data_IF_503463349290
#
_entry.id   IF_503463349290
#
_cell.length_a   1.000
_cell.length_b   1.000
_cell.length_c   1.000
_cell.angle_alpha   90.00
_cell.angle_beta   90.00
_cell.angle_gamma   90.00
#
_symmetry.space_group_name_H-M   'P 1'
#
loop_
_entity.id
_entity.type
_entity.pdbx_description
1 polymer ?
#
# COMPACT_ATOMS: atom_id res chain seq x y z
N UNK A 1 -8.47 -13.64 -27.13
CA UNK A 1 -8.33 -12.80 -28.59
C UNK A 1 -7.01 -13.59 -29.66
N UNK A 2 -7.67 -14.19 -30.56
CA UNK A 2 -6.39 -14.26 -31.66
C UNK A 2 -5.65 -13.09 -31.91
N UNK A 3 -4.76 -12.77 -31.82
CA UNK A 3 -3.55 -12.11 -32.20
C UNK A 3 -3.52 -12.41 -34.08
N UNK A 4 -4.51 -11.59 -34.51
CA UNK A 4 -4.18 -11.53 -36.44
C UNK A 4 -2.66 -10.97 -36.70
N UNK A 5 -2.05 -9.92 -35.65
CA UNK A 5 -0.75 -9.11 -35.80
C UNK A 5 0.32 -8.68 -35.24
N UNK A 6 0.65 -9.82 -34.77
CA UNK A 6 1.79 -10.36 -33.73
C UNK A 6 2.91 -10.55 -34.53
N UNK A 7 4.01 -10.00 -35.06
CA UNK A 7 5.15 -10.79 -35.34
C UNK A 7 5.67 -11.27 -34.66
N UNK A 8 6.54 -12.23 -35.06
CA UNK A 8 7.46 -12.99 -34.42
C UNK A 8 8.69 -12.17 -33.54
N UNK A 9 9.18 -12.77 -32.60
CA UNK A 9 10.58 -11.87 -32.27
C UNK A 9 11.75 -11.91 -32.99
N UNK A 10 12.14 -11.00 -32.96
CA UNK A 10 13.68 -10.73 -33.88
C UNK A 10 14.86 -10.71 -32.12
N UNK A 11 15.70 -11.63 -32.30
CA UNK A 11 16.58 -10.45 -30.95
C UNK A 11 17.18 -9.01 -31.26
N UNK A 12 17.24 -8.97 -32.08
CA UNK A 12 18.16 -7.51 -32.93
C UNK A 12 16.86 -6.51 -32.32
N UNK A 13 16.15 -6.64 -32.01
CA UNK A 13 14.37 -5.85 -31.63
C UNK A 13 14.58 -5.54 -29.82
N UNK A 14 15.82 -6.51 -29.44
CA UNK A 14 15.65 -6.93 -27.87
C UNK A 14 16.03 -5.17 -27.12
N UNK A 15 17.17 -4.77 -27.77
CA UNK A 15 17.64 -2.98 -27.01
C UNK A 15 16.27 -2.10 -26.73
N UNK A 16 15.22 -1.81 -27.78
CA UNK A 16 13.97 -1.86 -27.88
C UNK A 16 13.16 -1.65 -26.74
N UNK A 17 13.05 -2.78 -26.36
CA UNK A 17 12.54 -3.29 -25.52
C UNK A 17 12.69 -3.14 -24.42
N UNK A 18 13.97 -3.45 -23.82
CA UNK A 18 14.39 -3.01 -22.92
C UNK A 18 14.37 -0.61 -22.53
N UNK A 19 14.10 -0.63 -23.78
CA UNK A 19 13.84 1.14 -23.58
C UNK A 19 12.29 1.09 -22.89
N UNK A 20 11.41 0.57 -23.65
CA UNK A 20 10.20 0.25 -23.22
C UNK A 20 9.79 -0.39 -21.68
N UNK A 21 11.17 -1.17 -21.34
CA UNK A 21 10.63 -1.66 -19.77
C UNK A 21 11.07 -0.69 -18.75
N UNK A 22 12.17 0.14 -19.07
CA UNK A 22 12.54 1.38 -17.98
C UNK A 22 11.17 1.94 -18.24
N UNK A 23 10.46 2.67 -19.87
CA UNK A 23 9.42 3.36 -19.74
C UNK A 23 8.07 2.91 -18.99
N UNK A 24 7.73 1.63 -18.77
CA UNK A 24 7.29 1.11 -18.22
C UNK A 24 7.26 1.16 -16.65
N UNK A 25 8.79 0.97 -16.49
CA UNK A 25 8.88 1.61 -14.61
C UNK A 25 8.42 3.15 -14.48
N UNK A 26 8.64 3.96 -15.34
CA UNK A 26 8.51 5.13 -14.71
C UNK A 26 7.22 5.77 -15.07
N UNK A 27 6.62 4.93 -15.80
CA UNK A 27 4.80 5.06 -16.14
C UNK A 27 4.45 4.39 -14.81
N UNK A 28 4.70 2.82 -14.22
CA UNK A 28 4.45 2.95 -13.13
C UNK A 28 4.88 3.32 -12.00
N UNK A 29 5.66 4.04 -12.02
CA UNK A 29 5.53 5.24 -11.06
C UNK A 29 4.95 6.53 -10.92
N UNK A 30 4.47 6.67 -11.69
CA UNK A 30 3.64 8.12 -11.68
C UNK A 30 2.65 7.58 -12.05
N UNK A 31 1.86 6.28 -11.79
CA UNK A 31 0.14 5.79 -11.92
C UNK A 31 0.79 5.49 -9.75
N UNK A 32 1.71 4.83 -9.47
CA UNK A 32 1.96 4.32 -7.88
C UNK A 32 1.18 5.99 -7.35
N UNK A 33 2.59 6.48 -7.45
CA UNK A 33 2.50 7.80 -6.49
C UNK A 33 1.02 8.86 -7.16
N UNK A 34 1.23 9.03 -8.27
CA UNK A 34 -0.38 9.53 -8.61
C UNK A 34 -1.87 8.94 -7.78
N UNK A 35 -1.59 7.91 -7.99
CA UNK A 35 -2.98 6.89 -7.28
C UNK A 35 -3.28 7.60 -5.83
N UNK A 36 -1.92 7.28 -5.41
CA UNK A 36 -1.74 7.57 -3.61
C UNK A 36 -2.20 9.12 -3.34
N UNK A 37 -1.34 9.69 -4.02
CA UNK A 37 -1.40 11.46 -3.43
C UNK A 37 -2.50 11.94 -3.88
N UNK A 38 -3.34 11.59 -5.17
CA UNK A 38 -4.85 12.16 -5.51
C UNK A 38 -5.59 11.50 -4.43
N UNK A 39 -5.65 9.90 -4.44
CA UNK A 39 -6.74 10.17 -3.50
C UNK A 39 -6.87 10.41 -2.00
N UNK A 40 -5.70 10.70 -1.07
CA UNK A 40 -5.03 11.08 -0.33
C UNK A 40 -5.65 12.94 -0.62
N UNK A 41 -5.11 13.07 -1.17
CA UNK A 41 -5.85 14.70 -1.49
C UNK A 41 -7.51 14.64 -1.42
N UNK A 42 -8.26 13.59 -2.27
CA UNK A 42 -9.47 13.80 -2.45
C UNK A 42 -10.05 13.46 -0.90
N UNK A 43 -9.59 12.92 -0.25
CA UNK A 43 -10.26 12.22 0.73
C UNK A 43 -10.15 13.64 1.91
N UNK A 44 -9.45 14.15 1.75
CA UNK A 44 -8.76 15.09 2.65
C UNK A 44 -9.47 16.37 2.19
N UNK A 45 -10.45 16.76 1.11
CA UNK A 45 -11.10 18.02 0.70
C UNK A 45 -12.26 17.73 0.90
N UNK A 46 -12.76 16.29 0.47
CA UNK A 46 -14.05 16.09 0.37
C UNK A 46 -14.79 15.08 1.41
N UNK A 47 -15.09 15.58 2.46
CA UNK A 47 -15.45 14.42 3.80
C UNK A 47 -17.05 14.62 3.15
N UNK A 48 -17.84 14.84 2.93
CA UNK A 48 -19.43 14.31 2.83
C UNK A 48 -19.56 13.73 1.32
N UNK A 49 -20.29 12.38 1.73
CA UNK A 49 -20.45 11.23 0.93
C UNK A 49 -21.04 11.23 -0.29
N UNK A 50 -22.41 12.64 -0.10
CA UNK A 50 -22.90 13.21 -1.65
C UNK A 50 -22.20 14.19 -2.31
N UNK A 51 -21.23 14.91 -1.57
CA UNK A 51 -20.29 15.69 -2.46
C UNK A 51 -19.29 15.02 -3.19
N UNK A 52 -18.59 13.91 -2.37
CA UNK A 52 -17.76 12.92 -3.39
C UNK A 52 -18.30 12.84 -4.66
N UNK A 53 -19.49 12.13 -4.45
CA UNK A 53 -20.29 11.41 -5.70
C UNK A 53 -20.29 12.62 -6.38
N UNK A 54 -20.79 13.63 -6.44
CA UNK A 54 -20.98 14.62 -7.50
C UNK A 54 -19.94 15.31 -7.57
N UNK A 55 -18.77 15.67 -7.17
CA UNK A 55 -17.25 15.83 -7.27
C UNK A 55 -16.39 14.88 -8.27
N UNK A 56 -16.87 13.45 -7.63
CA UNK A 56 -16.11 12.39 -8.56
C UNK A 56 -17.48 12.07 -9.93
N UNK A 57 -18.33 11.92 -9.85
CA UNK A 57 -19.11 11.89 -11.01
C UNK A 57 -18.84 12.85 -12.01
N UNK A 58 -19.01 14.45 -11.78
CA UNK A 58 -18.97 15.41 -12.46
C UNK A 58 -17.41 15.01 -13.27
N UNK A 59 -16.27 15.15 -12.02
CA UNK A 59 -14.94 14.91 -12.47
C UNK A 59 -14.77 13.79 -13.69
N UNK A 60 -15.51 12.83 -13.74
CA UNK A 60 -15.23 11.53 -14.50
C UNK A 60 -16.04 12.09 -15.94
N UNK A 61 -17.44 12.17 -15.83
CA UNK A 61 -18.27 12.84 -16.74
C UNK A 61 -17.64 13.73 -17.92
N UNK A 62 -16.90 14.86 -17.67
CA UNK A 62 -15.97 15.39 -18.09
C UNK A 62 -15.01 14.63 -18.51
N UNK A 63 -14.05 14.05 -18.02
CA UNK A 63 -13.34 13.48 -18.87
C UNK A 63 -13.65 12.61 -19.90
N UNK A 64 -14.94 11.52 -19.75
CA UNK A 64 -15.35 10.39 -20.45
C UNK A 64 -15.48 11.31 -21.45
N UNK A 65 -16.21 12.37 -21.36
CA UNK A 65 -16.60 13.24 -22.41
C UNK A 65 -15.41 13.82 -23.66
N UNK A 66 -14.49 14.56 -22.69
CA UNK A 66 -13.49 14.68 -23.49
C UNK A 66 -11.91 13.65 -24.30
N UNK A 67 -12.43 12.43 -23.06
CA UNK A 67 -11.77 11.56 -23.34
C UNK A 67 -12.34 9.83 -24.08
N UNK A 68 -13.54 9.92 -24.78
CA UNK A 68 -14.28 8.32 -24.61
C UNK A 68 -13.06 7.18 -23.64
N UNK A 69 -12.10 6.91 -24.74
CA UNK A 69 -11.50 5.68 -24.04
C UNK A 69 -10.85 5.66 -22.51
N UNK A 70 -11.24 6.79 -21.81
CA UNK A 70 -11.15 6.27 -20.49
C UNK A 70 -12.17 5.53 -19.80
N UNK A 71 -13.53 5.65 -20.37
CA UNK A 71 -14.78 4.78 -20.17
C UNK A 71 -14.68 2.91 -19.48
N UNK A 72 -14.72 2.49 -18.93
CA UNK A 72 -14.84 1.56 -18.48
C UNK A 72 -13.33 1.07 -18.39
N UNK A 73 -13.04 -0.22 -18.50
CA UNK A 73 -11.80 -1.09 -18.50
C UNK A 73 -10.69 -0.69 -19.39
N UNK A 74 -11.28 -0.33 -20.71
CA UNK A 74 -10.66 0.19 -21.87
C UNK A 74 -9.95 -1.29 -22.83
N UNK A 75 -11.09 -2.09 -22.50
CA UNK A 75 -10.35 -3.43 -23.00
C UNK A 75 -10.58 -3.35 -24.83
N UNK A 76 -11.72 -2.40 -25.14
CA UNK A 76 -11.93 -1.98 -26.55
C UNK A 76 -10.83 -1.20 -27.46
N UNK A 77 -10.32 -0.28 -26.64
CA UNK A 77 -9.25 0.30 -27.28
C UNK A 77 -7.84 -0.72 -27.44
N UNK A 78 -7.84 -1.36 -26.25
CA UNK A 78 -6.57 -2.32 -26.19
C UNK A 78 -6.72 -3.43 -27.44
N UNK A 79 -7.54 -3.97 -27.73
CA UNK A 79 -7.67 -4.77 -28.16
C UNK A 79 -7.60 -3.69 -30.23
N UNK A 80 -8.11 -2.81 -30.12
CA UNK A 80 -8.31 -1.47 -31.46
C UNK A 80 -6.05 -1.42 -31.58
N UNK A 81 -5.62 -1.52 -30.81
CA UNK A 81 -4.19 -1.20 -31.00
C UNK A 81 -3.46 -2.27 -30.93
N UNK A 82 -3.70 -3.42 -30.61
CA UNK A 82 -3.25 -4.77 -31.04
C UNK A 82 -4.04 -5.02 -32.68
N UNK A 83 -4.94 -4.70 -33.11
CA UNK A 83 -5.39 -5.03 -34.54
C UNK A 83 -5.09 -3.65 -35.43
N UNK A 84 -3.94 -2.84 -34.82
CA UNK A 84 -3.65 -1.67 -35.64
C UNK A 84 -4.61 -0.77 -36.24
N UNK A 85 -5.50 -0.72 -35.47
CA UNK A 85 -6.63 0.23 -35.70
C UNK A 85 -6.73 1.24 -34.55
N UNK A 86 -5.78 1.75 -34.46
CA UNK A 86 -4.97 3.05 -33.40
C UNK A 86 -6.39 4.38 -33.67
N UNK A 87 -6.86 4.66 -34.72
CA UNK A 87 -7.73 5.57 -35.36
C UNK A 87 -8.96 5.63 -35.00
N UNK A 88 -9.67 4.27 -34.87
CA UNK A 88 -10.66 3.97 -34.02
C UNK A 88 -10.81 4.76 -33.03
N UNK A 89 -9.83 4.66 -32.40
CA UNK A 89 -10.07 4.53 -31.35
C UNK A 89 -9.97 6.46 -30.49
N UNK A 90 -10.17 7.19 -31.23
CA UNK A 90 -9.85 8.50 -30.90
C UNK A 90 -11.24 9.37 -32.02
N UNK A 91 -11.80 7.69 -32.41
CA UNK A 91 -13.35 8.51 -33.19
C UNK A 91 -13.88 8.52 -31.75
N UNK A 92 -15.07 9.42 -31.81
CA UNK A 92 -16.28 10.30 -30.85
C UNK A 92 -15.71 11.16 -30.12
N UNK A 93 -14.42 11.25 -30.30
CA UNK A 93 -13.77 12.28 -29.69
C UNK A 93 -13.94 13.55 -30.38
N UNK A 94 -13.92 14.76 -28.98
CA UNK A 94 -13.42 16.38 -29.17
C UNK A 94 -12.48 16.63 -30.32
N UNK A 95 -11.46 15.90 -30.38
CA UNK A 95 -10.31 15.74 -30.87
C UNK A 95 -10.30 15.19 -32.38
N UNK A 96 -11.21 14.20 -32.62
CA UNK A 96 -11.41 13.50 -34.01
C UNK A 96 -10.72 14.75 -34.60
N UNK A 97 -11.45 15.89 -35.25
CA UNK A 97 -11.16 17.06 -36.00
C UNK A 97 -9.63 17.35 -35.89
N UNK A 98 -9.01 17.29 -35.06
CA UNK A 98 -7.09 17.43 -35.37
C UNK A 98 -6.90 16.99 -35.98
N UNK A 99 -7.29 15.31 -36.81
CA UNK A 99 -6.59 14.85 -38.01
C UNK A 99 -5.94 13.45 -37.16
N UNK A 100 -5.83 12.96 -37.91
CA UNK A 100 -5.24 11.45 -38.00
C UNK A 100 -3.47 11.32 -37.82
N UNK A 101 -2.59 12.67 -37.94
CA UNK A 101 -1.55 12.47 -38.00
C UNK A 101 -0.76 11.37 -36.59
N UNK A 102 0.30 11.11 -37.30
CA UNK A 102 1.08 9.82 -36.26
C UNK A 102 1.33 11.03 -34.80
N UNK A 103 1.61 12.49 -34.71
CA UNK A 103 1.98 13.47 -33.82
C UNK A 103 0.58 13.35 -32.78
N UNK A 104 -0.17 13.73 -33.78
CA UNK A 104 -2.14 13.72 -32.47
C UNK A 104 -2.12 12.43 -32.28
N UNK A 105 -2.17 11.78 -32.99
CA UNK A 105 -2.79 9.92 -31.93
C UNK A 105 -1.18 9.91 -30.99
N UNK A 106 -0.09 10.02 -30.83
CA UNK A 106 0.65 9.95 -29.72
C UNK A 106 0.71 11.40 -28.63
N UNK A 107 -0.14 12.76 -29.25
CA UNK A 107 -0.58 13.96 -27.97
C UNK A 107 -1.49 13.13 -27.20
N UNK A 108 -2.65 12.55 -28.42
CA UNK A 108 -3.99 11.73 -27.37
C UNK A 108 -4.15 10.80 -26.68
N UNK A 109 -3.14 10.00 -26.98
CA UNK A 109 -2.68 8.96 -25.89
C UNK A 109 -2.71 8.94 -24.78
N UNK A 110 -0.87 10.25 -25.14
CA UNK A 110 -0.22 10.76 -24.14
C UNK A 110 -1.36 11.65 -22.94
N UNK A 111 -2.32 11.89 -23.67
CA UNK A 111 -3.23 12.73 -22.60
C UNK A 111 -3.99 11.75 -21.83
N UNK A 112 -4.55 10.08 -22.37
CA UNK A 112 -5.16 9.46 -22.39
C UNK A 112 -4.33 9.24 -20.79
N UNK A 113 -2.74 8.87 -20.99
CA UNK A 113 -2.33 8.32 -20.11
C UNK A 113 -1.93 8.78 -18.66
N UNK A 114 -1.97 10.17 -19.22
CA UNK A 114 -1.91 11.14 -17.89
C UNK A 114 -3.26 11.02 -16.99
N UNK A 115 -4.52 11.42 -17.76
CA UNK A 115 -5.82 11.81 -17.10
C UNK A 115 -6.47 10.27 -16.72
N UNK A 116 -5.91 9.34 -16.80
CA UNK A 116 -6.57 7.57 -16.74
C UNK A 116 -6.07 7.84 -15.24
N UNK A 117 -5.24 8.38 -14.24
CA UNK A 117 -5.10 8.50 -13.08
C UNK A 117 -6.68 8.80 -12.05
N UNK A 118 -6.42 10.11 -13.02
CA UNK A 118 -7.99 10.88 -12.13
C UNK A 118 -9.15 10.35 -12.52
N UNK A 119 -9.11 9.82 -13.62
CA UNK A 119 -10.46 8.76 -13.83
C UNK A 119 -10.46 7.85 -13.08
N UNK A 120 -9.60 7.22 -12.15
CA UNK A 120 -9.55 5.91 -11.63
C UNK A 120 -9.73 6.33 -10.18
N UNK A 121 -9.14 7.76 -9.95
CA UNK A 121 -9.40 8.17 -8.27
C UNK A 121 -10.65 8.44 -8.42
N UNK A 122 -11.35 9.89 -9.09
CA UNK A 122 -12.70 9.87 -9.39
C UNK A 122 -13.78 8.94 -9.56
N UNK A 123 -13.33 7.76 -9.64
CA UNK A 123 -14.31 6.44 -9.65
C UNK A 123 -14.34 5.89 -8.39
N UNK A 124 -13.15 5.49 -7.93
CA UNK A 124 -12.47 5.27 -6.40
C UNK A 124 -13.40 6.26 -5.49
N UNK A 125 -12.86 7.54 -5.31
CA UNK A 125 -13.37 8.39 -4.59
C UNK A 125 -14.96 9.10 -4.52
N UNK A 126 -15.33 8.81 -5.41
CA UNK A 126 -16.46 9.02 -5.75
C UNK A 126 -17.65 8.08 -5.22
N UNK A 127 -17.54 7.21 -4.75
CA UNK A 127 -17.90 5.92 -4.25
C UNK A 127 -18.08 4.73 -5.38
N UNK A 128 -17.44 4.85 -6.43
CA UNK A 128 -17.32 3.40 -7.36
C UNK A 128 -16.50 3.01 -6.92
N UNK A 129 -16.84 1.51 -7.44
CA UNK A 129 -15.51 0.15 -7.56
C UNK A 129 -14.82 0.73 -8.23
N UNK A 130 -13.92 -0.01 -8.13
CA UNK A 130 -12.69 0.19 -9.32
C UNK A 130 -11.19 -0.43 -8.59
N UNK A 131 -10.93 -1.45 -9.64
CA UNK A 131 -9.74 -1.94 -9.08
C UNK A 131 -8.43 -1.12 -9.94
N UNK A 132 -6.73 -1.05 -9.76
CA UNK A 132 -5.67 -0.89 -10.52
C UNK A 132 -5.14 -1.94 -11.51
N UNK A 133 -5.70 -3.35 -11.15
CA UNK A 133 -5.43 -4.11 -12.41
C UNK A 133 -5.78 -3.84 -13.92
N UNK A 134 -7.13 -3.90 -14.64
CA UNK A 134 -7.30 -3.10 -15.67
C UNK A 134 -6.80 -1.74 -16.12
N UNK A 135 -6.97 -1.00 -15.38
CA UNK A 135 -6.02 0.61 -15.34
C UNK A 135 -4.46 0.38 -15.60
N UNK A 136 -3.67 -0.70 -14.94
CA UNK A 136 -2.50 -0.81 -15.78
C UNK A 136 -2.25 -1.37 -16.60
N UNK A 137 -2.83 -3.09 -16.72
CA UNK A 137 -3.05 -3.34 -18.46
C UNK A 137 -3.42 -2.01 -19.43
N UNK A 138 -4.38 -1.31 -19.47
CA UNK A 138 -4.47 -0.70 -20.43
C UNK A 138 -3.79 0.48 -20.49
N UNK A 139 -2.64 1.32 -19.61
CA UNK A 139 -1.86 2.19 -19.67
C UNK A 139 -0.92 1.26 -20.27
N UNK A 140 -0.13 0.28 -19.94
CA UNK A 140 0.55 -0.54 -20.69
C UNK A 140 0.39 -0.63 -21.73
N UNK A 141 -0.70 -0.77 -22.25
CA UNK A 141 -0.72 -1.20 -23.83
C UNK A 141 -0.63 0.38 -24.44
N UNK A 142 -1.26 1.25 -23.98
CA UNK A 142 -1.03 2.79 -24.55
C UNK A 142 0.50 3.73 -24.44
N UNK A 143 1.61 3.00 -23.25
CA UNK A 143 2.67 2.89 -23.45
C UNK A 143 3.70 2.23 -24.15
N UNK A 144 3.42 1.22 -24.45
CA UNK A 144 3.95 0.48 -25.44
C UNK A 144 3.63 1.09 -26.87
N UNK A 145 2.15 1.04 -26.83
CA UNK A 145 2.01 2.20 -28.28
C UNK A 145 3.04 3.11 -28.94
N UNK A 146 2.53 3.89 -27.52
CA UNK A 146 3.06 5.37 -28.11
C UNK A 146 4.66 5.16 -28.08
N UNK A 147 5.43 4.28 -27.28
CA UNK A 147 6.79 4.33 -27.57
C UNK A 147 7.14 3.88 -28.83
N UNK A 148 6.70 2.43 -29.56
CA UNK A 148 6.67 1.80 -31.38
C UNK A 148 6.28 3.13 -32.13
N UNK A 149 5.27 3.98 -31.83
CA UNK A 149 4.97 4.96 -32.93
C UNK A 149 6.31 6.04 -33.37
N UNK A 150 6.80 6.26 -31.83
CA UNK A 150 8.06 7.09 -31.33
C UNK A 150 8.95 6.66 -32.35
N UNK A 151 9.17 5.19 -32.48
CA UNK A 151 10.28 4.62 -32.83
C UNK A 151 10.15 4.33 -34.44
N UNK A 152 8.67 4.45 -35.08
CA UNK A 152 8.61 3.95 -36.20
C UNK A 152 8.70 5.67 -36.99
N UNK A 153 8.37 6.79 -36.11
CA UNK A 153 8.25 7.84 -37.24
C UNK A 153 9.98 8.12 -37.15
N UNK A 154 10.77 7.69 -36.34
CA UNK A 154 12.22 7.42 -36.22
C UNK A 154 12.56 6.92 -37.27
N UNK A 155 12.11 5.84 -37.99
CA UNK A 155 12.28 5.01 -38.85
C UNK A 155 12.99 3.61 -38.65
N UNK A 156 12.64 3.22 -37.03
CA UNK A 156 13.34 1.60 -36.77
C UNK A 156 12.67 1.02 -37.11
N UNK A 157 11.11 0.81 -37.23
CA UNK A 157 10.27 -0.10 -37.71
C UNK A 157 9.94 -1.68 -37.04
N UNK A 158 9.77 -1.01 -35.55
CA UNK A 158 8.93 -1.98 -34.67
C UNK A 158 7.52 -2.25 -34.47
N UNK A 159 7.19 -3.44 -34.30
CA UNK A 159 5.61 -3.80 -34.81
C UNK A 159 4.98 -3.42 -33.37
N UNK A 160 3.97 -2.68 -33.47
CA UNK A 160 3.23 -1.75 -32.44
C UNK A 160 2.31 -2.24 -31.73
N UNK A 161 1.69 -3.61 -32.11
CA UNK A 161 0.91 -4.90 -31.40
C UNK A 161 2.03 -5.48 -30.61
N UNK A 162 2.84 -5.74 -30.85
CA UNK A 162 4.16 -6.44 -29.81
C UNK A 162 4.59 -5.70 -28.93
N UNK A 163 5.16 -4.30 -29.00
CA UNK A 163 5.09 -3.38 -28.24
C UNK A 163 3.62 -3.25 -27.45
N UNK A 164 2.74 -2.87 -27.44
CA UNK A 164 1.73 -2.43 -26.50
C UNK A 164 1.20 -3.83 -26.13
N UNK A 165 1.33 -4.99 -26.18
CA UNK A 165 0.98 -6.33 -25.36
C UNK A 165 2.28 -6.40 -24.22
N UNK A 166 3.71 -6.05 -24.71
CA UNK A 166 4.71 -6.09 -23.59
C UNK A 166 4.65 -5.11 -22.59
N UNK A 167 3.87 -3.73 -23.25
CA UNK A 167 3.79 -2.99 -22.31
C UNK A 167 2.81 -3.01 -21.71
N UNK A 168 1.62 -4.00 -21.40
CA UNK A 168 0.48 -4.67 -20.44
C UNK A 168 1.45 -5.28 -19.63
N UNK A 169 2.22 -6.38 -20.15
CA UNK A 169 3.22 -7.52 -18.92
C UNK A 169 4.14 -6.03 -18.44
N UNK A 170 5.04 -5.25 -18.87
CA UNK A 170 5.82 -3.95 -18.27
C UNK A 170 5.39 -3.34 -16.85
N UNK A 171 3.51 -2.88 -17.34
CA UNK A 171 3.19 -1.49 -16.45
C UNK A 171 2.22 -2.73 -15.82
N UNK A 172 2.48 -3.76 -15.43
CA UNK A 172 1.62 -4.59 -14.80
C UNK A 172 2.56 -5.21 -13.68
N UNK A 173 3.37 -5.59 -14.20
CA UNK A 173 5.23 -6.15 -13.14
C UNK A 173 5.28 -4.76 -12.34
N UNK A 174 5.22 -3.58 -12.82
CA UNK A 174 5.63 -2.54 -12.32
C UNK A 174 4.53 -1.88 -10.62
N UNK A 175 3.67 -1.62 -11.30
CA UNK A 175 2.60 -1.08 -10.20
C UNK A 175 2.48 -2.23 -9.10
N UNK A 176 2.08 -4.19 -9.54
CA UNK A 176 1.74 -5.07 -8.88
C UNK A 176 2.94 -5.71 -8.02
N UNK A 177 3.97 -5.11 -8.50
CA UNK A 177 5.62 -5.98 -8.28
C UNK A 177 4.96 -7.21 -8.55
N UNK A 178 4.69 -7.70 -9.50
CA UNK A 178 4.52 -9.23 -10.13
C UNK A 178 4.85 -9.47 -11.53
N UNK A 179 6.29 -9.75 -11.30
CA UNK A 179 6.71 -9.78 -13.00
C UNK A 179 5.88 -11.50 -13.61
N UNK A 180 6.12 -12.21 -12.51
CA UNK A 180 5.44 -13.72 -13.29
C UNK A 180 4.28 -13.65 -13.85
N UNK A 181 3.33 -12.78 -12.82
CA UNK A 181 1.62 -12.89 -13.13
C UNK A 181 1.35 -12.09 -14.52
N UNK A 182 2.13 -10.65 -14.55
CA UNK A 182 1.86 -10.05 -15.89
C UNK A 182 2.77 -10.95 -17.34
N UNK A 183 3.54 -11.61 -17.47
CA UNK A 183 4.25 -12.19 -17.80
C UNK A 183 3.14 -13.41 -18.77
N UNK A 184 2.57 -13.97 -17.78
CA UNK A 184 1.74 -15.49 -18.03
C UNK A 184 0.63 -14.56 -18.34
N UNK A 185 0.12 -13.94 -17.59
CA UNK A 185 -1.56 -13.19 -18.29
C UNK A 185 -0.99 -12.51 -19.26
N UNK A 186 -0.50 -12.01 -19.74
CA UNK A 186 -0.26 -11.89 -21.45
C UNK A 186 -0.13 -12.54 -22.00
N UNK A 187 0.64 -13.99 -21.94
CA UNK A 187 1.02 -14.96 -22.75
C UNK A 187 -0.27 -15.85 -22.97
N UNK A 188 -0.86 -16.01 -22.25
CA UNK A 188 -2.24 -16.62 -22.13
C UNK A 188 -3.35 -16.07 -22.82
N UNK A 189 -3.55 -14.72 -22.24
CA UNK A 189 -4.49 -13.72 -23.22
C UNK A 189 -4.36 -13.46 -24.86
N UNK A 190 -2.74 -14.01 -25.23
CA UNK A 190 -2.38 -14.18 -26.43
C UNK A 190 -2.85 -15.36 -27.38
N UNK A 191 -2.88 -16.35 -26.38
CA UNK A 191 -3.24 -17.58 -26.83
C UNK A 191 -1.24 -18.38 -27.17
N UNK A 192 -0.19 -17.56 -27.01
CA UNK A 192 0.86 -18.07 -27.24
C UNK A 192 1.58 -17.42 -26.65
N UNK A 193 3.33 -18.55 -26.99
CA UNK A 193 4.59 -17.58 -25.61
C UNK A 193 5.34 -17.97 -27.11
N UNK A 194 4.54 -17.09 -28.01
CA UNK A 194 6.34 -16.57 -28.86
C UNK A 194 6.74 -15.40 -28.48
N UNK A 195 5.93 -14.42 -27.60
CA UNK A 195 6.20 -13.07 -27.34
C UNK A 195 6.89 -13.11 -25.72
N UNK A 196 7.40 -15.04 -25.29
CA UNK A 196 7.65 -14.38 -23.82
C UNK A 196 9.07 -13.52 -23.66
N UNK A 197 10.05 -14.16 -24.68
CA UNK A 197 11.25 -13.47 -24.28
C UNK A 197 11.02 -11.84 -24.25
N UNK A 198 10.32 -11.13 -24.99
CA UNK A 198 10.03 -9.86 -24.48
C UNK A 198 9.47 -9.31 -23.47
N UNK A 199 7.99 -10.25 -23.23
CA UNK A 199 7.61 -9.97 -22.45
C UNK A 199 8.56 -10.23 -21.14
N UNK A 200 9.09 -11.55 -20.57
CA UNK A 200 9.75 -11.19 -19.87
C UNK A 200 10.72 -10.35 -19.78
N UNK A 201 11.61 -9.87 -20.69
CA UNK A 201 12.63 -8.17 -20.87
C UNK A 201 11.96 -7.43 -20.46
N UNK A 202 10.78 -6.98 -20.80
CA UNK A 202 10.26 -5.36 -20.19
C UNK A 202 9.83 -6.02 -18.80
N UNK A 203 8.97 -7.01 -18.56
CA UNK A 203 8.13 -6.86 -16.87
C UNK A 203 9.44 -6.76 -16.43
N UNK A 204 10.19 -7.77 -16.64
CA UNK A 204 11.69 -7.74 -15.23
C UNK A 204 12.40 -5.83 -15.28
N UNK A 205 12.66 -5.69 -16.31
CA UNK A 205 13.24 -4.38 -16.07
C UNK A 205 12.27 -3.57 -15.82
N UNK A 206 10.79 -3.56 -16.37
CA UNK A 206 9.75 -2.30 -15.48
C UNK A 206 9.75 -1.99 -13.98
N UNK A 207 10.36 -3.89 -13.50
CA UNK A 207 9.79 -4.35 -11.95
C UNK A 207 11.10 -3.70 -11.29
N UNK A 208 12.05 -3.84 -11.72
CA UNK A 208 13.24 -3.32 -11.28
C UNK A 208 13.49 -1.58 -11.29
N UNK A 209 13.04 -1.00 -12.37
CA UNK A 209 12.93 0.32 -12.70
C UNK A 209 12.49 0.97 -11.09
N UNK A 210 11.25 0.33 -11.34
CA UNK A 210 10.21 1.08 -10.35
C UNK A 210 10.67 0.83 -8.69
N UNK A 211 11.19 -0.45 -8.66
CA UNK A 211 11.68 -1.09 -7.20
C UNK A 211 12.72 -0.07 -6.52
N UNK A 212 13.52 0.92 -7.60
CA UNK A 212 14.34 1.56 -7.32
C UNK A 212 13.76 2.78 -6.28
N UNK A 213 13.19 3.03 -6.26
CA UNK A 213 12.11 3.92 -6.34
C UNK A 213 11.07 3.73 -5.42
N UNK A 214 10.26 2.95 -5.17
CA UNK A 214 8.91 2.28 -4.27
C UNK A 214 9.31 0.85 -4.42
N UNK A 215 10.15 0.51 -2.61
CA UNK A 215 10.15 -0.78 -2.34
C UNK A 215 8.74 -1.41 -1.91
N UNK A 216 7.42 -1.14 -2.11
CA UNK A 216 6.30 -2.33 -2.20
C UNK A 216 5.17 -1.48 -3.36
N UNK A 217 4.48 -2.66 -3.73
CA UNK A 217 3.55 -2.58 -4.99
C UNK A 217 2.31 -1.60 -4.30
N UNK A 218 1.73 -0.82 -4.97
CA UNK A 218 0.26 0.17 -4.51
C UNK A 218 -0.72 -0.94 -3.44
N UNK A 219 -0.73 -2.23 -3.61
CA UNK A 219 -1.57 -3.10 -2.72
C UNK A 219 -0.99 -2.60 -1.02
N UNK A 220 0.34 -3.58 -1.36
CA UNK A 220 1.03 -3.54 -0.29
C UNK A 220 1.51 -2.54 0.31
N UNK A 221 2.06 -0.98 -0.07
CA UNK A 221 1.69 0.43 0.50
C UNK A 221 0.69 0.66 1.18
N UNK A 222 -0.71 0.46 0.69
CA UNK A 222 -2.02 0.93 1.14
C UNK A 222 -2.12 0.42 2.85
N UNK A 223 -1.75 -1.31 3.03
CA UNK A 223 -1.62 -2.25 3.90
C UNK A 223 -0.26 -1.22 5.01
N UNK A 224 0.94 -1.05 4.33
CA UNK A 224 1.83 -0.40 5.19
C UNK A 224 1.44 0.98 5.96
N UNK A 225 0.71 2.15 5.11
CA UNK A 225 0.13 2.99 5.57
C UNK A 225 -0.82 2.67 7.06
N UNK A 226 -1.30 1.44 6.77
CA UNK A 226 -2.05 1.08 8.07
C UNK A 226 -1.32 0.87 9.16
N UNK A 227 -0.54 0.38 8.86
CA UNK A 227 0.86 -0.45 10.08
C UNK A 227 0.11 -1.79 10.14
N UNK A 228 -0.44 -2.26 8.90
CA UNK A 228 -0.72 -3.87 8.96
C UNK A 228 -0.42 -4.50 7.52
N UNK A 229 1.31 -4.35 7.27
CA UNK A 229 1.85 -5.02 5.91
C UNK A 229 2.62 -6.35 7.12
N UNK A 230 2.18 -7.27 6.39
CA UNK A 230 3.03 -8.64 7.14
C UNK A 230 4.10 -8.55 6.09
N UNK A 231 5.11 -8.20 6.62
CA UNK A 231 6.79 -8.83 6.26
C UNK A 231 7.13 -10.33 6.09
N UNK A 232 8.29 -10.52 5.46
CA UNK A 232 9.08 -11.86 5.73
C UNK A 232 9.07 -11.97 6.60
N UNK A 233 9.68 -10.74 7.86
CA UNK A 233 10.11 -11.24 9.25
C UNK A 233 8.74 -11.76 9.90
N UNK A 234 8.90 -13.02 10.27
CA UNK A 234 8.01 -13.60 11.16
C UNK A 234 7.55 -13.00 12.51
N UNK A 235 8.50 -12.40 13.28
CA UNK A 235 8.80 -11.53 14.56
C UNK A 235 7.30 -10.84 14.40
N UNK A 236 8.30 -9.45 13.31
CA UNK A 236 6.90 -8.57 13.04
C UNK A 236 6.04 -8.46 12.62
N UNK A 237 5.80 -9.71 11.88
CA UNK A 237 4.47 -10.08 11.43
C UNK A 237 3.30 -10.61 12.75
N UNK A 238 4.04 -11.43 13.59
CA UNK A 238 3.36 -11.68 14.92
C UNK A 238 2.97 -10.52 15.77
N UNK A 239 3.92 -9.43 16.03
CA UNK A 239 3.35 -8.51 16.56
C UNK A 239 2.61 -7.49 16.11
N UNK A 240 2.41 -7.32 14.29
CA UNK A 240 1.36 -6.56 13.72
C UNK A 240 -0.27 -7.23 13.91
N UNK A 241 -0.45 -8.55 14.20
CA UNK A 241 -1.54 -9.41 14.16
C UNK A 241 -1.94 -9.55 16.07
N UNK A 242 -0.89 -9.35 16.92
CA UNK A 242 -1.12 -9.09 18.39
C UNK A 242 -2.01 -7.94 19.07
N UNK A 243 -2.77 -8.35 19.02
CA UNK A 243 -3.77 -7.37 19.88
C UNK A 243 -3.17 -6.55 21.17
N UNK A 244 -3.53 -6.12 21.63
CA UNK A 244 -3.45 -5.35 23.30
C UNK A 244 -3.88 -6.20 24.03
N UNK A 245 -5.61 -6.29 23.84
CA UNK A 245 -6.19 -6.99 24.84
C UNK A 245 -5.85 -8.46 24.95
N UNK A 246 -5.25 -8.94 23.99
CA UNK A 246 -4.71 -10.54 24.07
C UNK A 246 -3.99 -10.94 25.03
N UNK A 247 -3.03 -9.73 25.28
CA UNK A 247 -1.49 -9.78 25.85
C UNK A 247 -1.21 -9.35 27.22
N UNK A 248 -3.08 -8.61 27.53
CA UNK A 248 -2.68 -7.60 28.84
C UNK A 248 -3.08 -8.85 30.39
N UNK A 249 -2.13 -8.24 31.15
CA UNK A 249 -2.52 -9.16 32.29
C UNK A 249 -3.76 -8.29 33.11
N UNK A 250 -4.54 -8.50 33.48
CA UNK A 250 -5.98 -7.84 34.28
C UNK A 250 -6.17 -8.42 35.39
N UNK A 251 -5.55 -9.95 35.94
CA UNK A 251 -6.10 -10.15 37.48
C UNK A 251 -4.54 -9.92 38.30
N UNK A 252 -4.45 -8.37 38.66
CA UNK A 252 -3.72 -7.25 39.30
C UNK A 252 -4.57 -7.04 40.51
N UNK A 253 -3.77 -6.88 41.61
CA UNK A 253 -4.46 -6.59 42.94
C UNK A 253 -3.81 -4.52 42.88
N UNK A 254 -4.63 -4.19 42.64
CA UNK A 254 -4.29 -2.46 43.05
C UNK A 254 -4.13 -2.17 44.36
N UNK A 255 -3.42 -1.10 44.90
CA UNK A 255 -2.58 -0.52 46.06
C UNK A 255 -3.22 0.92 46.30
N UNK A 256 -3.49 1.39 47.85
CA UNK A 256 -3.43 2.67 47.95
C UNK A 256 -2.82 2.98 48.29
N UNK A 257 -1.78 4.40 48.50
CA UNK A 257 -0.67 4.72 48.45
C UNK A 257 -0.86 5.10 50.09
N UNK A 258 -1.47 4.97 50.93
CA UNK A 258 -1.95 5.47 52.44
C UNK A 258 -1.83 3.86 52.77
N UNK A 259 -1.89 2.84 52.29
CA UNK A 259 -2.01 1.27 52.99
C UNK A 259 -0.53 1.71 53.71
N UNK A 260 -0.59 0.72 54.59
CA UNK A 260 0.44 0.31 55.80
C UNK A 260 1.34 -1.08 54.83
N UNK A 261 2.15 -1.08 55.36
CA UNK A 261 2.94 -2.66 55.07
C UNK A 261 2.24 -3.65 55.37
N UNK A 262 1.78 -3.50 56.80
CA UNK A 262 1.01 -4.69 56.84
C UNK A 262 -0.63 -5.08 56.43
N UNK A 263 -0.84 -3.81 55.79
CA UNK A 263 -1.99 -4.46 55.17
C UNK A 263 -1.67 -4.84 54.02
N UNK A 264 -0.46 -4.31 52.91
CA UNK A 264 -0.07 -4.63 51.70
C UNK A 264 0.58 -6.35 52.17
N UNK A 265 1.37 -7.09 53.18
CA UNK A 265 1.24 -8.32 53.19
C UNK A 265 0.09 -9.75 53.38
N UNK A 266 -0.92 -8.58 53.68
CA UNK A 266 -2.18 -9.14 53.18
C UNK A 266 -2.53 -9.23 52.29
N UNK A 267 -2.51 -8.38 51.33
CA UNK A 267 -2.44 -8.34 49.77
C UNK A 267 -1.70 -9.37 48.79
N UNK A 268 -0.51 -9.05 49.55
CA UNK A 268 0.91 -10.09 48.62
C UNK A 268 0.52 -11.45 49.16
N UNK A 269 -0.31 -11.95 50.12
CA UNK A 269 -0.12 -13.25 50.47
C UNK A 269 -1.94 -13.93 49.72
N UNK A 270 -2.55 -12.63 49.55
CA UNK A 270 -3.76 -13.11 48.48
C UNK A 270 -3.37 -13.19 47.06
N UNK A 271 -2.05 -12.41 46.10
CA UNK A 271 -1.69 -12.50 45.57
C UNK A 271 -0.79 -13.37 44.76
N UNK A 272 -1.20 -14.02 43.20
CA UNK A 272 -0.27 -14.59 42.82
C UNK A 272 0.77 -14.02 42.01
N UNK A 273 0.49 -12.38 41.79
CA UNK A 273 1.81 -11.52 41.17
C UNK A 273 2.53 -10.99 42.33
N UNK A 274 3.32 -10.93 41.23
CA UNK A 274 5.27 -10.16 41.94
C UNK A 274 4.99 -8.99 41.70
N UNK A 275 4.15 -8.03 41.03
CA UNK A 275 3.83 -6.94 40.73
C UNK A 275 2.55 -6.14 41.20
N UNK A 276 2.64 -4.97 41.63
CA UNK A 276 1.34 -4.07 42.23
C UNK A 276 1.23 -2.61 41.56
N UNK A 277 0.14 -2.35 41.08
CA UNK A 277 -0.04 -1.39 40.55
C UNK A 277 -0.70 -0.21 42.04
N UNK A 278 -0.01 0.78 42.12
CA UNK A 278 -0.55 1.45 43.04
C UNK A 278 -1.33 2.95 42.39
N UNK A 279 -2.35 2.67 43.03
CA UNK A 279 -3.57 3.81 42.40
C UNK A 279 -4.05 4.74 43.23
N UNK A 280 -4.83 6.35 42.76
CA UNK A 280 -5.13 7.04 44.00
C UNK A 280 -6.69 6.75 44.13
N UNK A 281 -7.62 6.97 44.12
CA UNK A 281 -8.93 7.06 44.81
C UNK A 281 -9.55 7.40 43.22
N UNK A 282 -9.13 7.82 42.61
CA UNK A 282 -10.32 8.27 40.60
C UNK A 282 -9.32 7.22 39.98
N UNK A 283 -8.49 5.94 40.25
CA UNK A 283 -8.41 4.91 39.82
C UNK A 283 -6.76 5.36 38.66
N UNK A 284 -6.10 6.77 39.07
CA UNK A 284 -4.80 7.20 38.48
C UNK A 284 -4.04 6.21 38.49
N UNK A 285 -3.05 5.67 38.07
CA UNK A 285 -1.73 5.38 38.37
C UNK A 285 -0.48 6.60 39.06
N UNK A 286 0.02 5.89 40.10
CA UNK A 286 0.80 6.80 40.91
C UNK A 286 2.31 6.00 40.69
N UNK A 287 2.34 4.83 40.83
CA UNK A 287 3.18 4.24 41.20
C UNK A 287 3.16 2.56 41.01
N UNK A 288 4.74 1.76 41.00
CA UNK A 288 4.02 0.78 40.74
C UNK A 288 5.13 0.12 41.93
N UNK A 289 4.93 -1.25 42.92
CA UNK A 289 5.53 -1.61 43.97
C UNK A 289 5.97 -3.33 43.43
N UNK A 290 7.02 -3.51 43.50
CA UNK A 290 7.24 -5.43 42.90
C UNK A 290 7.78 -5.71 44.52
N UNK A 291 7.46 -6.64 44.51
CA UNK A 291 7.27 -8.00 45.62
C UNK A 291 8.78 -8.15 46.18
N UNK A 292 9.71 -7.90 45.44
CA UNK A 292 11.46 -8.24 45.65
C UNK A 292 11.94 -6.86 46.59
N UNK A 293 11.69 -5.88 46.45
CA UNK A 293 11.61 -4.30 47.42
C UNK A 293 11.11 -4.55 48.61
N UNK A 294 10.22 -4.83 48.80
CA UNK A 294 9.28 -5.75 49.95
C UNK A 294 10.18 -6.58 50.66
N UNK A 295 10.06 -7.37 50.21
CA UNK A 295 10.79 -8.99 50.44
C UNK A 295 11.56 -9.06 51.53
N UNK A 296 12.63 -8.06 51.81
CA UNK A 296 13.39 -8.25 53.06
C UNK A 296 12.35 -7.55 54.57
N UNK A 297 11.50 -7.02 54.45
CA UNK A 297 10.87 -6.31 55.42
C UNK A 297 9.51 -6.67 55.64
N UNK A 298 8.86 -7.60 54.69
CA UNK A 298 7.40 -8.00 55.07
C UNK A 298 7.32 -9.17 55.60
N UNK A 299 8.34 -9.36 56.53
CA UNK A 299 8.60 -10.36 57.70
C UNK A 299 8.64 -9.74 58.68
N UNK A 300 8.53 -8.74 58.67
CA UNK A 300 9.58 -8.06 60.36
C UNK A 300 8.08 -7.69 60.79
N UNK A 301 7.12 -8.01 61.83
CA UNK A 301 5.95 -7.30 62.08
C UNK A 301 6.57 -6.28 63.05
N UNK A 302 7.38 -5.52 63.92
CA UNK A 302 7.33 -4.36 64.08
C UNK A 302 7.49 -3.21 62.81
N UNK A 303 7.61 -3.72 61.92
CA UNK A 303 7.90 -2.49 60.91
C UNK A 303 6.39 -1.85 59.43
N UNK A 304 4.94 -3.02 60.45
CA UNK A 304 3.88 -2.88 59.87
C UNK A 304 3.36 -1.66 59.76
N UNK A 305 3.57 -1.00 60.45
CA UNK A 305 3.54 0.48 60.96
C UNK A 305 4.10 1.27 60.76
N UNK A 306 5.10 1.19 60.53
CA UNK A 306 6.26 2.16 59.92
C UNK A 306 6.30 2.94 58.60
N UNK A 307 6.02 1.90 57.59
CA UNK A 307 5.78 2.11 56.05
C UNK A 307 4.54 2.31 55.61
N UNK A 308 4.51 2.92 55.12
CA UNK A 308 3.67 3.48 53.53
C UNK A 308 3.81 2.71 52.56
N UNK A 309 2.57 2.27 51.41
CA UNK A 309 3.21 1.84 50.08
C UNK A 309 3.42 3.00 49.53
N UNK A 310 3.16 4.32 49.74
CA UNK A 310 3.68 5.57 49.17
C UNK A 310 5.40 5.95 49.00
N UNK A 311 5.59 5.46 50.71
CA UNK A 311 7.37 4.97 50.43
C UNK A 311 7.81 4.39 50.39
N UNK A 312 7.26 2.95 49.53
CA UNK A 312 7.94 1.91 49.13
C UNK A 312 7.48 1.53 47.52
N UNK A 313 6.72 2.55 46.89
CA UNK A 313 6.70 2.39 45.24
C UNK A 313 7.63 3.23 45.01
N UNK A 314 7.36 2.53 43.42
CA UNK A 314 8.55 3.36 42.76
C UNK A 314 7.85 3.33 41.12
N UNK A 315 8.47 5.04 40.89
CA UNK A 315 7.92 4.98 39.21
C UNK A 315 8.45 4.02 38.20
N UNK A 316 7.24 3.97 37.64
CA UNK A 316 7.17 2.95 36.24
C UNK A 316 8.15 3.60 35.56
N UNK A 317 9.16 2.58 35.04
CA UNK A 317 10.11 2.84 34.14
C UNK A 317 9.68 3.15 32.58
N UNK A 318 8.29 3.01 32.13
CA UNK A 318 7.32 3.87 30.91
C UNK A 318 6.27 3.37 31.37
N UNK A 319 5.28 4.08 30.73
CA UNK A 319 3.82 3.50 30.62
C UNK A 319 3.30 3.51 29.32
N UNK A 320 2.53 2.08 28.92
CA UNK A 320 1.97 2.30 28.01
C UNK A 320 0.44 2.37 28.29
N UNK A 321 0.05 2.97 26.79
CA UNK A 321 -1.52 3.58 26.29
C UNK A 321 -1.92 1.90 25.92
N UNK A 322 -3.26 1.51 26.03
CA UNK A 322 -4.20 0.65 25.38
C UNK A 322 -4.25 0.48 24.14
N UNK A 323 -3.96 2.13 22.92
CA UNK A 323 -4.36 2.11 21.90
C UNK A 323 -2.91 2.24 20.99
N UNK A 324 -1.69 1.52 22.03
CA UNK A 324 -0.20 1.65 20.99
C UNK A 324 0.01 0.26 20.44
N UNK A 325 0.64 0.98 19.12
CA UNK A 325 0.71 -0.65 18.40
C UNK A 325 1.63 -1.73 19.04
N UNK A 326 1.98 -3.19 19.02
CA UNK A 326 2.48 -4.01 19.63
C UNK A 326 4.03 -3.65 19.34
N UNK A 327 4.52 -3.49 18.03
CA UNK A 327 5.59 -3.11 17.43
C UNK A 327 6.27 -1.73 18.30
N UNK A 328 5.45 -0.91 18.78
CA UNK A 328 5.87 -0.04 19.35
C UNK A 328 6.22 -0.66 20.80
N UNK A 329 5.29 -0.94 21.18
CA UNK A 329 5.60 -1.61 22.82
C UNK A 329 6.70 -2.29 23.21
N UNK A 330 7.30 -3.35 22.03
CA UNK A 330 8.24 -3.99 21.90
C UNK A 330 9.25 -3.05 22.29
N UNK A 331 9.36 -2.08 21.19
CA UNK A 331 10.53 -0.78 21.34
C UNK A 331 10.89 -0.53 22.79
N UNK A 332 9.29 -0.02 23.49
CA UNK A 332 9.77 0.28 24.80
C UNK A 332 10.30 -1.03 25.74
N UNK A 333 9.20 -1.88 25.53
CA UNK A 333 10.24 -3.20 26.54
C UNK A 333 11.59 -3.43 26.11
N UNK A 334 12.30 -3.21 24.74
CA UNK A 334 13.93 -3.26 24.31
C UNK A 334 14.61 -1.88 24.97
N UNK A 335 13.81 -0.74 25.05
CA UNK A 335 14.53 0.54 25.25
C UNK A 335 14.84 0.44 27.04
N UNK A 336 13.86 0.19 27.43
CA UNK A 336 13.68 -0.13 29.42
C UNK A 336 14.48 -1.29 29.64
N UNK A 337 14.27 -2.16 29.03
CA UNK A 337 14.73 -3.83 29.72
C UNK A 337 14.05 -4.13 30.59
N UNK A 338 12.99 -3.33 30.59
CA UNK A 338 11.82 -3.83 32.15
C UNK A 338 11.11 -4.93 31.64
N UNK A 339 10.76 -6.28 32.50
CA UNK A 339 9.96 -7.39 32.14
C UNK A 339 8.33 -7.08 32.60
N UNK A 340 7.92 -5.96 33.24
CA UNK A 340 6.25 -5.73 33.10
C UNK A 340 6.39 -4.06 32.93
N UNK A 341 5.46 -3.70 32.40
CA UNK A 341 4.77 -2.57 32.21
C UNK A 341 3.38 -2.09 32.52
N UNK A 342 3.52 -0.81 33.35
CA UNK A 342 1.66 -0.89 33.08
C UNK A 342 0.85 -0.36 31.84
N UNK A 343 0.27 -1.00 31.79
CA UNK A 343 -0.36 -0.20 30.42
C UNK A 343 -2.16 0.58 31.23
N UNK A 344 -1.97 1.94 31.02
CA UNK A 344 -2.99 2.83 31.05
C UNK A 344 -3.93 2.93 29.64
N UNK A 345 -5.30 3.44 30.20
CA UNK A 345 -6.30 3.77 28.80
C UNK A 345 -5.98 5.47 28.55
#
# INVERSE_FOLDING_TARGET
>A
VPLTNSEPFFVERLPWYIILGVLCGLVSLYFTRGMNSLEQLFKRHVQNTWAKFAVGGTALGLLLFLFPPLYGEGYDVIKQLINGDSISAIANSPFERLGTSSWVLVGYFAAILLFKIFASVATNGGGGVGGIFAPSLFMGAITGFICARLMNMIGIGVPEANFALAGMSGLMAGVMHAPLTGIFLIAELTGGYHLFMPLMAVAVISFLTIKIFEPHSLYAMRLAQKGELLTHNKDRSVLTLLKMDNVLETDLKTLNPEMTLGELVKVIAQSRRNIFPVVDNDGKLLGILLLDEVRNIMFQPRLYNRFTVKELMNSPQAIITNTMPMGKVMEVFEDTGAWNLPVVD
#
